data_IF_273147786460
#
_entry.id   IF_273147786460
#
_cell.length_a   1.000
_cell.length_b   1.000
_cell.length_c   1.000
_cell.angle_alpha   90.00
_cell.angle_beta   90.00
_cell.angle_gamma   90.00
#
_symmetry.space_group_name_H-M   'P 1'
#
loop_
_entity.id
_entity.type
_entity.pdbx_description
1 polymer ?
#
# COMPACT_ATOMS: atom_id res chain seq x y z
N UNK A 1 20.59 -9.69 -17.45
CA UNK A 1 19.05 -9.17 -17.71
C UNK A 1 18.66 -8.53 -16.09
N UNK A 2 17.89 -7.23 -16.45
CA UNK A 2 17.50 -6.50 -15.34
C UNK A 2 16.19 -7.00 -14.46
N UNK A 3 16.46 -7.20 -13.45
CA UNK A 3 15.13 -7.71 -12.34
C UNK A 3 13.56 -6.58 -13.28
N UNK A 4 12.81 -7.54 -13.03
CA UNK A 4 11.34 -6.79 -13.57
C UNK A 4 11.03 -5.82 -12.59
N UNK A 5 10.67 -4.24 -12.58
CA UNK A 5 10.12 -3.39 -11.66
C UNK A 5 8.85 -3.61 -11.00
N UNK A 6 8.42 -4.85 -11.85
CA UNK A 6 6.77 -5.09 -10.28
C UNK A 6 7.37 -6.18 -9.45
N UNK A 7 8.49 -6.78 -9.72
CA UNK A 7 9.09 -7.78 -9.25
C UNK A 7 9.46 -7.19 -8.02
N UNK A 8 10.69 -6.19 -8.36
CA UNK A 8 11.37 -5.18 -7.33
C UNK A 8 10.61 -4.70 -6.84
N UNK A 9 9.54 -4.19 -6.83
CA UNK A 9 8.85 -2.90 -5.99
C UNK A 9 7.63 -4.06 -5.52
N UNK A 10 7.37 -5.30 -5.32
CA UNK A 10 6.79 -6.18 -4.54
C UNK A 10 8.35 -6.96 -3.44
N UNK A 11 8.94 -6.95 -3.59
CA UNK A 11 10.26 -7.55 -2.81
C UNK A 11 10.36 -6.18 -2.14
N UNK A 12 10.17 -4.98 -2.22
CA UNK A 12 10.43 -3.80 -1.48
C UNK A 12 9.20 -3.55 -0.53
N UNK A 13 7.86 -4.08 -1.01
CA UNK A 13 6.69 -4.01 -0.04
C UNK A 13 6.42 -5.10 0.73
N UNK A 14 7.29 -6.21 0.35
CA UNK A 14 7.69 -7.67 1.44
C UNK A 14 8.79 -6.99 2.61
N UNK A 15 9.31 -6.55 2.69
CA UNK A 15 10.47 -6.17 3.28
C UNK A 15 9.78 -4.76 4.39
N UNK A 16 8.77 -4.27 3.97
CA UNK A 16 8.11 -3.56 5.12
C UNK A 16 7.25 -4.26 6.37
N UNK A 17 7.96 -4.19 7.63
CA UNK A 17 7.59 -4.83 8.59
C UNK A 17 6.36 -4.44 9.19
N UNK A 18 4.97 -4.99 8.16
CA UNK A 18 3.95 -4.48 8.28
C UNK A 18 2.92 -5.99 9.69
N UNK A 19 4.21 -6.74 10.57
CA UNK A 19 3.74 -7.62 11.00
C UNK A 19 3.03 -7.49 12.55
N UNK A 20 2.23 -8.01 12.64
CA UNK A 20 1.69 -7.66 13.93
C UNK A 20 2.79 -8.33 15.21
N UNK A 21 2.36 -7.78 16.27
CA UNK A 21 1.49 -6.57 16.96
C UNK A 21 1.78 -5.23 16.69
N UNK A 22 2.98 -4.74 16.46
CA UNK A 22 3.56 -3.82 15.90
C UNK A 22 4.16 -3.08 14.60
N UNK A 23 2.90 -3.40 13.52
CA UNK A 23 3.34 -2.89 12.33
C UNK A 23 3.80 -1.66 12.19
N UNK A 24 4.39 -1.06 11.53
CA UNK A 24 5.53 -0.09 10.74
C UNK A 24 3.86 0.07 9.44
N UNK A 25 3.01 0.83 10.42
CA UNK A 25 1.75 1.39 8.73
C UNK A 25 2.48 2.49 8.30
N UNK A 26 3.25 3.19 8.88
CA UNK A 26 3.77 4.88 8.50
C UNK A 26 4.89 4.53 6.99
N UNK A 27 6.07 3.88 7.38
CA UNK A 27 6.90 2.94 6.16
C UNK A 27 6.19 2.76 4.88
N UNK A 28 4.95 1.80 5.38
CA UNK A 28 4.09 1.04 4.56
C UNK A 28 3.27 2.05 3.71
N UNK A 29 2.85 2.92 4.38
CA UNK A 29 2.06 3.89 3.93
C UNK A 29 2.76 5.51 3.42
N UNK A 30 3.92 5.51 3.51
CA UNK A 30 4.59 6.44 2.52
C UNK A 30 5.32 5.80 1.28
N UNK A 31 5.58 4.30 1.59
CA UNK A 31 5.59 3.89 0.30
C UNK A 31 4.74 3.96 -0.71
N UNK A 32 3.31 3.46 -0.04
CA UNK A 32 2.28 3.58 -1.17
C UNK A 32 1.75 4.50 -2.05
N UNK A 33 2.18 5.95 -1.21
CA UNK A 33 1.74 7.15 -1.85
C UNK A 33 3.06 7.74 -2.69
N UNK A 34 4.24 7.01 -2.72
CA UNK A 34 5.21 7.26 -3.32
C UNK A 34 5.09 6.47 -5.04
N UNK A 35 4.49 5.18 -4.81
CA UNK A 35 4.09 4.17 -6.13
C UNK A 35 3.17 5.40 -6.56
N UNK A 36 1.96 5.16 -6.11
CA UNK A 36 0.88 6.77 -6.48
C UNK A 36 1.52 7.58 -6.84
N UNK A 37 2.82 8.42 -6.52
CA UNK A 37 2.70 9.44 -7.29
C UNK A 37 3.62 8.71 -8.45
N UNK A 38 4.47 8.24 -8.61
CA UNK A 38 5.06 7.82 -9.87
C UNK A 38 4.09 7.46 -10.72
N UNK A 39 2.93 6.56 -10.47
CA UNK A 39 1.56 6.68 -11.19
C UNK A 39 0.86 7.57 -12.12
N UNK A 40 1.01 9.16 -11.48
CA UNK A 40 0.58 10.31 -11.44
C UNK A 40 -1.05 9.62 -10.83
N UNK A 41 -1.48 8.90 -9.79
CA UNK A 41 -2.41 8.72 -9.30
C UNK A 41 -2.86 10.05 -8.23
N UNK A 42 -4.16 10.48 -7.66
CA UNK A 42 -5.31 11.04 -6.89
C UNK A 42 -4.55 10.20 -5.76
N UNK A 43 -3.56 10.65 -4.47
CA UNK A 43 -3.41 10.51 -3.32
C UNK A 43 -4.31 10.70 -2.20
N UNK A 44 -5.10 9.96 -1.75
CA UNK A 44 -5.79 10.68 0.03
C UNK A 44 -5.30 9.85 1.23
N UNK A 45 -5.06 10.40 1.93
CA UNK A 45 -4.70 9.22 3.32
C UNK A 45 -6.35 9.93 4.25
N UNK A 46 -6.69 8.76 5.00
CA UNK A 46 -8.07 8.58 6.08
C UNK A 46 -7.04 8.69 7.75
N UNK A 47 -7.38 8.94 8.43
CA UNK A 47 -7.19 8.19 9.99
C UNK A 47 -8.18 8.23 10.65
N UNK A 48 -8.80 7.23 10.76
CA UNK A 48 -10.15 6.57 11.50
C UNK A 48 -9.76 6.64 12.91
N UNK A 49 -8.68 6.22 13.31
CA UNK A 49 -8.05 5.48 14.68
C UNK A 49 -6.33 6.01 14.57
N UNK A 50 -5.84 6.76 15.87
CA UNK A 50 -4.79 7.07 15.64
C UNK A 50 -3.44 5.93 15.24
N UNK A 51 -2.36 6.11 14.73
CA UNK A 51 -1.39 4.99 13.88
C UNK A 51 -2.43 4.27 12.82
N UNK A 52 -3.05 4.52 12.31
CA UNK A 52 -3.91 3.13 11.64
C UNK A 52 -4.23 3.78 10.37
N UNK A 53 -3.40 4.50 9.36
CA UNK A 53 -3.84 5.12 7.84
C UNK A 53 -4.60 4.20 7.06
N UNK A 54 -5.90 4.43 6.17
CA UNK A 54 -6.15 4.31 4.75
C UNK A 54 -5.63 4.93 3.79
N UNK A 55 -5.10 4.49 2.80
CA UNK A 55 -4.25 4.67 2.26
C UNK A 55 -5.51 4.55 0.80
N UNK A 56 -5.87 5.59 0.46
CA UNK A 56 -6.63 5.46 -1.22
C UNK A 56 -5.78 5.89 -2.53
N UNK A 57 -5.52 5.53 -3.28
CA UNK A 57 -5.10 5.63 -4.47
C UNK A 57 -5.76 5.68 -5.72
N UNK A 58 -6.84 6.90 -6.28
CA UNK A 58 -7.53 6.92 -7.46
C UNK A 58 -6.88 7.31 -8.94
N UNK A 59 -7.11 6.44 -9.61
CA UNK A 59 -7.40 6.43 -11.06
C UNK A 59 -8.45 7.22 -11.43
N UNK A 60 -8.66 8.20 -11.85
CA UNK A 60 -9.80 9.16 -12.48
C UNK A 60 -10.30 8.64 -13.95
N UNK A 61 -11.53 7.89 -13.99
CA UNK A 61 -11.75 7.27 -15.12
C UNK A 61 -12.50 8.43 -16.22
N UNK A 62 -12.65 7.94 -17.47
CA UNK A 62 -12.73 9.21 -18.30
C UNK A 62 -14.33 9.74 -18.53
N UNK A 63 -15.24 8.88 -17.37
CA UNK A 63 -16.33 9.23 -17.37
C UNK A 63 -16.82 9.06 -15.68
N UNK A 64 -16.49 10.28 -15.07
CA UNK A 64 -16.81 10.36 -14.08
C UNK A 64 -18.31 10.35 -13.19
N UNK A 65 -19.12 9.70 -14.10
CA UNK A 65 -20.84 9.76 -13.56
C UNK A 65 -21.33 8.04 -13.75
N UNK A 66 -20.06 7.19 -13.82
CA UNK A 66 -20.47 5.86 -13.88
C UNK A 66 -19.59 5.32 -12.57
N UNK A 67 -20.15 4.28 -11.51
CA UNK A 67 -19.99 3.96 -10.40
C UNK A 67 -18.00 3.67 -10.10
N UNK A 68 -17.33 3.86 -9.27
CA UNK A 68 -15.86 3.31 -8.88
C UNK A 68 -16.04 2.12 -9.07
N UNK A 69 -15.03 1.27 -9.38
CA UNK A 69 -14.40 -0.10 -9.15
C UNK A 69 -13.70 -0.10 -7.94
N UNK A 70 -13.95 -0.62 -6.96
CA UNK A 70 -12.49 -0.34 -5.85
C UNK A 70 -12.09 -2.00 -5.52
N UNK A 71 -10.62 -1.56 -6.26
CA UNK A 71 -9.52 -2.77 -5.71
C UNK A 71 -8.96 -2.67 -4.36
N UNK A 72 -9.99 -3.67 -3.37
CA UNK A 72 -9.57 -3.43 -1.92
C UNK A 72 -8.20 -4.35 -1.79
N UNK A 73 -6.68 -4.32 -0.69
CA UNK A 73 -6.24 -4.82 -0.04
C UNK A 73 -6.19 -4.59 1.70
N UNK A 74 -5.69 -5.20 2.71
CA UNK A 74 -5.27 -4.89 3.60
C UNK A 74 -3.44 -5.01 3.48
N UNK A 75 -2.81 -4.30 4.33
CA UNK A 75 -1.70 -4.34 4.60
C UNK A 75 -1.20 -5.00 5.60
N UNK A 76 -1.34 -5.61 6.52
CA UNK A 76 -0.90 -6.33 7.81
C UNK A 76 -0.97 -7.86 7.78
N UNK A 77 0.18 -7.98 8.26
CA UNK A 77 0.41 -9.67 7.98
C UNK A 77 0.64 -10.04 9.34
N UNK A 78 -0.02 -11.32 9.16
CA UNK A 78 1.08 -12.45 10.78
C UNK A 78 1.91 -12.50 11.03
N UNK A 79 2.13 -12.25 12.33
CA UNK A 79 4.10 -12.57 13.08
C UNK A 79 4.60 -13.76 12.67
N UNK A 80 5.41 -14.20 12.26
CA UNK A 80 6.38 -15.38 12.03
C UNK A 80 7.12 -16.05 13.13
N UNK A 81 6.26 -17.16 13.17
CA UNK A 81 7.28 -17.98 14.49
C UNK A 81 8.76 -18.19 13.49
N UNK A 82 10.12 -18.14 14.38
CA UNK A 82 11.43 -17.97 13.92
C UNK A 82 11.55 -19.77 14.56
N UNK A 83 11.56 -20.77 13.47
CA UNK A 83 11.19 -22.02 13.81
C UNK A 83 13.33 -22.23 13.95
N UNK A 84 14.05 -22.29 14.51
CA UNK A 84 15.36 -22.50 14.50
C UNK A 84 15.60 -23.84 14.04
#
# INVERSE_FOLDING_TARGET
MAEDIAVTNFRKYLRINTAHPTPDYETCKQFLLELGAQLNLERNVYECLPGKPIVILTHRGTNESLPSLLLNSHTDVVGACEVR
#
